data_IF_887887127470
#
_entry.id   IF_887887127470
#
_cell.length_a   1.000
_cell.length_b   1.000
_cell.length_c   1.000
_cell.angle_alpha   90.00
_cell.angle_beta   90.00
_cell.angle_gamma   90.00
#
_symmetry.space_group_name_H-M   'P 1'
#
loop_
_entity.id
_entity.type
_entity.pdbx_description
1 polymer ?
#
# COMPACT_ATOMS: atom_id res chain seq x y z
N UNK A 1 -2.40 -6.97 1.97
CA UNK A 1 -3.31 -6.43 0.76
C UNK A 1 -4.33 -5.39 0.98
N UNK A 2 -5.20 -5.63 2.25
CA UNK A 2 -6.01 -4.08 3.16
C UNK A 2 -5.27 -2.80 3.25
N UNK A 3 -4.36 -3.03 3.07
CA UNK A 3 -3.30 -1.88 2.96
C UNK A 3 -3.40 -1.33 1.67
N UNK A 4 -3.35 -2.08 0.71
CA UNK A 4 -2.77 -1.43 -0.36
C UNK A 4 -4.28 -0.68 -1.30
N UNK A 5 -5.19 -1.19 -0.54
CA UNK A 5 -6.99 -0.60 -0.94
C UNK A 5 -7.02 0.80 0.18
N UNK A 6 -6.16 0.54 1.19
CA UNK A 6 -6.49 1.41 2.13
C UNK A 6 -5.40 2.98 1.36
N UNK A 7 -4.60 2.69 1.66
CA UNK A 7 -3.08 3.62 0.30
C UNK A 7 -3.85 4.26 -0.65
N UNK A 8 -4.34 3.24 -1.72
CA UNK A 8 -5.04 4.47 -2.37
C UNK A 8 -6.19 4.84 -2.46
N UNK A 9 -6.92 4.55 -1.11
CA UNK A 9 -8.01 5.36 -0.34
C UNK A 9 -7.93 6.93 -0.02
N UNK A 10 -6.59 7.08 0.57
CA UNK A 10 -5.96 7.75 0.67
C UNK A 10 -5.04 8.85 -0.25
N UNK A 11 -4.77 8.16 -1.09
CA UNK A 11 -4.28 8.89 -2.24
C UNK A 11 -5.56 9.48 -3.34
N UNK A 12 -6.93 9.41 -3.51
CA UNK A 12 -8.13 9.62 -4.05
C UNK A 12 -8.30 10.69 -2.83
N UNK A 13 -8.53 10.20 -1.89
CA UNK A 13 -8.84 11.16 -0.60
C UNK A 13 -8.35 12.58 -0.75
N UNK A 14 -6.78 12.65 -0.70
CA UNK A 14 -5.96 13.78 -0.74
C UNK A 14 -5.89 14.21 -2.03
N UNK A 15 -5.84 13.79 -3.63
CA UNK A 15 -6.27 13.73 -4.68
C UNK A 15 -7.95 14.91 -4.14
N UNK A 16 -8.80 14.69 -3.98
CA UNK A 16 -9.71 14.97 -3.97
C UNK A 16 -9.77 16.53 -2.81
N UNK A 17 -9.27 16.25 -1.91
CA UNK A 17 -9.08 17.17 -1.21
C UNK A 17 -8.05 19.06 -1.17
N UNK A 18 -7.13 18.19 -2.16
CA UNK A 18 -6.34 19.26 -2.74
C UNK A 18 -7.09 20.25 -3.21
N UNK A 19 -7.65 19.67 -4.31
CA UNK A 19 -8.48 20.76 -4.62
C UNK A 19 -7.54 21.36 -6.68
N UNK A 20 -6.63 20.16 -6.66
CA UNK A 20 -6.28 19.94 -7.69
C UNK A 20 -6.14 19.42 -8.49
N UNK A 21 -5.39 19.51 -9.37
CA UNK A 21 -4.80 18.33 -10.94
C UNK A 21 -3.94 17.37 -10.52
N UNK A 22 -4.60 16.78 -9.02
CA UNK A 22 -3.52 15.57 -7.89
C UNK A 22 -2.65 15.07 -9.36
N UNK A 23 -3.41 13.98 -10.13
CA UNK A 23 -2.79 12.77 -10.61
C UNK A 23 -1.90 13.23 -11.70
N UNK A 24 -1.88 14.88 -12.43
CA UNK A 24 -1.37 15.20 -13.34
C UNK A 24 -0.04 15.68 -12.94
N UNK A 25 0.31 15.82 -11.61
CA UNK A 25 1.48 16.10 -11.01
C UNK A 25 2.29 14.99 -10.80
N UNK A 26 1.65 13.81 -10.78
CA UNK A 26 1.99 12.75 -10.88
C UNK A 26 3.23 12.44 -11.84
N UNK A 27 4.21 11.68 -11.77
CA UNK A 27 5.61 11.42 -12.57
C UNK A 27 4.66 9.86 -13.12
N UNK A 28 4.74 9.43 -14.14
CA UNK A 28 4.23 8.26 -15.01
C UNK A 28 5.19 7.71 -14.87
N UNK A 29 7.03 7.82 -13.84
CA UNK A 29 7.38 6.53 -13.02
C UNK A 29 7.04 5.92 -12.23
N UNK A 30 5.87 6.33 -11.88
CA UNK A 30 5.08 5.18 -10.75
C UNK A 30 4.06 4.54 -11.16
N UNK A 31 4.17 4.15 -12.36
CA UNK A 31 3.73 3.58 -13.25
C UNK A 31 4.27 2.00 -13.32
N UNK A 32 5.12 2.15 -13.42
CA UNK A 32 6.02 0.77 -12.81
C UNK A 32 5.72 0.32 -11.36
N UNK A 33 6.01 0.90 -10.93
CA UNK A 33 5.67 0.58 -8.93
C UNK A 33 4.27 -0.30 -9.29
N UNK A 34 3.19 0.69 -10.00
CA UNK A 34 1.35 -0.03 -9.68
C UNK A 34 1.71 -1.00 -10.96
N UNK A 35 2.30 -1.25 -11.68
CA UNK A 35 2.11 -2.28 -12.63
C UNK A 35 2.52 -3.66 -12.18
N UNK A 36 3.68 -3.51 -10.98
CA UNK A 36 4.33 -4.26 -10.28
C UNK A 36 3.65 -4.53 -9.36
N UNK A 37 2.85 -3.98 -8.58
CA UNK A 37 1.54 -4.16 -7.54
C UNK A 37 0.97 -5.19 -8.00
N UNK A 38 0.18 -4.61 -8.81
CA UNK A 38 -0.93 -5.33 -10.06
C UNK A 38 -0.47 -6.79 -10.04
N UNK A 39 0.39 -7.00 -10.77
CA UNK A 39 1.12 -8.17 -10.60
C UNK A 39 1.37 -9.16 -9.81
N UNK A 40 2.23 -8.76 -8.63
CA UNK A 40 2.39 -9.60 -7.67
C UNK A 40 1.27 -10.06 -6.87
N UNK A 41 0.03 -8.85 -6.80
CA UNK A 41 -1.12 -9.66 -5.97
C UNK A 41 -1.81 -10.45 -6.72
N UNK A 42 -2.19 -10.19 -8.13
CA UNK A 42 -2.01 -11.68 -9.28
C UNK A 42 -1.98 -12.64 -9.02
N UNK A 43 -0.57 -12.96 -8.84
CA UNK A 43 0.45 -13.86 -8.61
C UNK A 43 -0.16 -14.43 -7.34
N UNK A 44 -0.27 -13.50 -5.84
CA UNK A 44 -0.82 -13.71 -5.02
C UNK A 44 -2.34 -15.06 -4.88
N UNK A 45 -3.49 -14.42 -5.99
CA UNK A 45 -4.44 -14.84 -5.99
C UNK A 45 -4.50 -16.10 -6.58
N UNK A 46 -3.87 -16.03 -7.67
CA UNK A 46 -3.80 -17.45 -8.23
C UNK A 46 -2.96 -18.76 -7.48
N UNK A 47 -2.12 -18.60 -6.67
CA UNK A 47 -1.95 -18.82 -5.59
C UNK A 47 -3.10 -19.65 -4.67
N UNK A 48 -3.58 -18.40 -4.17
CA UNK A 48 -4.74 -18.67 -3.20
C UNK A 48 -5.61 -19.99 -4.00
N UNK A 49 -5.99 -19.49 -5.41
CA UNK A 49 -6.87 -20.52 -6.56
C UNK A 49 -6.26 -21.50 -6.35
N UNK A 50 -5.53 -21.88 -6.77
CA UNK A 50 -4.87 -23.01 -6.98
C UNK A 50 -4.03 -24.26 -5.77
N UNK A 51 -4.50 -23.57 -4.41
CA UNK A 51 -4.53 -24.26 -2.87
C UNK A 51 -2.89 -24.00 -2.76
N UNK A 52 -2.01 -23.07 -3.17
CA UNK A 52 -0.84 -22.69 -3.05
C UNK A 52 -0.28 -23.25 -4.04
N UNK A 53 1.68 -23.81 -3.37
CA UNK A 53 2.58 -23.58 -4.31
C UNK A 53 3.30 -24.67 -4.05
N UNK A 54 4.50 -25.06 -4.75
CA UNK A 54 5.19 -25.75 -4.56
C UNK A 54 6.00 -24.92 -3.01
N UNK A 55 6.73 -26.01 -1.91
CA UNK A 55 7.74 -25.24 -1.09
C UNK A 55 8.98 -26.09 -0.94
N UNK A 56 9.36 -25.14 0.05
CA UNK A 56 10.95 -25.54 0.37
C UNK A 56 10.87 -25.04 1.94
N UNK A 57 10.19 -26.28 2.56
CA UNK A 57 9.92 -26.65 3.77
C UNK A 57 8.98 -25.68 4.59
N UNK A 58 9.21 -24.46 4.97
CA UNK A 58 7.91 -23.42 5.52
C UNK A 58 7.94 -22.33 4.77
N UNK A 59 8.63 -22.25 3.25
CA UNK A 59 8.60 -20.95 2.63
C UNK A 59 8.24 -21.60 1.70
N UNK A 60 6.62 -20.69 0.93
CA UNK A 60 6.61 -21.36 -0.79
C UNK A 60 7.88 -20.70 -1.59
N UNK A 61 7.67 -21.18 -2.97
CA UNK A 61 8.46 -20.77 -4.03
C UNK A 61 7.76 -19.74 -4.71
N UNK A 62 6.29 -19.51 -4.34
CA UNK A 62 5.60 -18.11 -4.97
C UNK A 62 6.25 -16.84 -3.78
N UNK A 63 6.19 -17.24 -2.96
CA UNK A 63 6.60 -16.34 -1.79
C UNK A 63 8.07 -15.52 -1.91
N UNK A 64 8.88 -16.63 -1.99
CA UNK A 64 10.32 -16.48 -3.01
C UNK A 64 10.49 -15.64 -4.01
N UNK A 65 9.77 -16.13 -4.94
CA UNK A 65 9.27 -15.32 -6.04
C UNK A 65 8.70 -13.76 -6.03
N UNK A 66 8.13 -13.47 -5.06
CA UNK A 66 7.00 -12.56 -4.74
C UNK A 66 8.43 -11.49 -4.48
N UNK A 67 9.45 -12.22 -3.38
CA UNK A 67 10.72 -11.23 -2.95
C UNK A 67 11.57 -11.17 -3.73
N UNK A 68 11.77 -12.10 -4.70
CA UNK A 68 12.91 -11.43 -5.73
C UNK A 68 12.34 -10.40 -7.17
N UNK A 69 11.20 -10.91 -7.65
CA UNK A 69 10.48 -10.02 -8.07
C UNK A 69 10.45 -8.42 -7.69
N UNK A 70 10.12 -8.16 -6.63
CA UNK A 70 10.34 -6.54 -5.63
C UNK A 70 11.44 -6.14 -5.54
N UNK A 71 12.59 -7.40 -5.24
CA UNK A 71 13.95 -6.51 -5.63
C UNK A 71 14.39 -6.66 -6.47
N UNK A 72 14.09 -6.98 -7.66
CA UNK A 72 14.57 -6.60 -9.19
C UNK A 72 13.64 -5.53 -9.83
N UNK A 73 12.52 -5.50 -8.96
CA UNK A 73 11.45 -3.95 -9.38
C UNK A 73 12.41 -2.65 -8.74
N UNK A 74 12.29 -2.34 -7.62
CA UNK A 74 13.21 -1.59 -6.84
C UNK A 74 14.30 -1.56 -7.54
N UNK A 75 15.65 -2.58 -8.14
CA UNK A 75 16.49 -2.31 -8.99
C UNK A 75 16.09 -1.43 -10.57
N UNK A 76 15.04 -1.89 -10.99
CA UNK A 76 14.82 -1.67 -12.12
C UNK A 76 14.44 0.16 -11.85
N UNK A 77 13.99 0.13 -11.16
CA UNK A 77 13.45 1.75 -11.02
C UNK A 77 14.66 2.62 -10.15
N UNK A 78 15.39 2.50 -9.47
CA UNK A 78 16.55 2.73 -9.36
C UNK A 78 17.83 3.14 -10.34
N UNK A 79 17.92 2.24 -11.20
CA UNK A 79 18.20 2.38 -12.27
C UNK A 79 17.83 3.24 -13.69
N UNK A 80 16.22 3.71 -13.24
CA UNK A 80 15.99 4.82 -14.07
C UNK A 80 15.94 6.05 -13.67
N UNK A 81 15.99 6.05 -12.19
CA UNK A 81 16.10 7.28 -11.41
C UNK A 81 18.31 7.76 -11.80
N UNK A 82 18.85 6.60 -11.50
CA UNK A 82 20.10 7.22 -11.61
C UNK A 82 20.29 7.89 -13.36
N UNK A 83 19.50 7.76 -13.96
CA UNK A 83 19.82 8.29 -15.63
C UNK A 83 19.24 9.38 -15.79
N UNK A 84 18.60 10.19 -14.83
CA UNK A 84 18.30 11.46 -14.32
C UNK A 84 19.23 12.64 -13.57
N UNK A 85 19.71 13.56 -14.36
CA UNK A 85 20.72 14.08 -13.86
C UNK A 85 19.87 14.67 -12.46
N UNK A 86 20.50 14.15 -11.32
CA UNK A 86 20.30 14.99 -10.18
C UNK A 86 20.14 16.42 -9.77
N UNK A 87 19.66 17.32 -9.23
CA UNK A 87 19.69 18.37 -9.02
C UNK A 87 21.29 18.78 -8.21
N UNK A 88 22.03 19.48 -8.83
CA UNK A 88 23.23 19.84 -8.29
C UNK A 88 23.57 20.54 -7.02
N UNK A 89 24.18 20.16 -6.44
CA UNK A 89 24.56 21.03 -5.04
C UNK A 89 23.85 20.30 -3.69
N UNK A 90 22.73 19.70 -3.52
CA UNK A 90 22.11 18.85 -2.33
C UNK A 90 23.11 17.69 -1.99
N UNK A 91 23.46 18.47 -0.96
CA UNK A 91 24.17 17.72 0.32
C UNK A 91 23.40 16.77 1.33
N UNK A 92 23.67 15.39 0.77
CA UNK A 92 22.41 14.59 1.20
C UNK A 92 23.61 14.26 3.18
N UNK A 93 24.42 15.27 3.33
CA UNK A 93 24.79 14.95 4.68
C UNK A 93 24.36 14.42 5.78
N UNK A 94 23.06 15.11 6.32
CA UNK A 94 22.43 14.27 7.51
C UNK A 94 20.90 13.58 6.76
N UNK A 95 20.55 13.89 5.61
CA UNK A 95 19.16 13.25 5.54
C UNK A 95 18.93 12.15 5.66
N UNK A 96 19.86 10.78 5.70
CA UNK A 96 19.93 9.72 5.94
C UNK A 96 19.96 9.62 7.64
N UNK A 97 20.63 10.15 7.97
CA UNK A 97 20.23 9.59 9.63
C UNK A 97 18.95 10.07 10.31
N UNK A 98 18.24 11.26 9.82
CA UNK A 98 17.20 11.48 9.89
C UNK A 98 15.83 10.86 9.16
N UNK A 99 15.87 10.81 8.08
CA UNK A 99 15.58 9.32 7.37
C UNK A 99 15.26 8.23 8.41
N UNK A 100 16.59 7.79 8.96
CA UNK A 100 16.55 6.79 9.86
C UNK A 100 15.74 6.86 11.19
N UNK A 101 16.21 8.10 11.94
CA UNK A 101 15.51 8.52 13.12
C UNK A 101 14.15 8.61 12.86
N UNK A 102 13.50 9.28 11.90
CA UNK A 102 12.00 9.33 11.67
C UNK A 102 11.49 8.51 12.05
N UNK A 103 11.95 7.14 10.79
CA UNK A 103 11.62 5.82 10.60
C UNK A 103 11.56 5.03 11.95
N UNK A 104 12.20 4.95 12.59
CA UNK A 104 12.75 4.59 13.83
C UNK A 104 11.08 4.90 15.18
N UNK A 105 11.07 6.47 15.23
CA UNK A 105 10.44 7.26 15.60
C UNK A 105 8.42 7.04 15.16
N UNK A 106 8.64 6.79 14.06
CA UNK A 106 7.18 6.17 13.52
C UNK A 106 6.66 4.84 14.10
N UNK A 107 8.04 4.03 13.82
CA UNK A 107 7.56 2.45 14.17
C UNK A 107 7.28 2.51 15.76
N UNK A 108 8.21 3.23 16.53
CA UNK A 108 7.77 3.29 17.96
C UNK A 108 6.75 3.66 18.09
N UNK A 109 6.22 5.32 17.93
CA UNK A 109 5.09 5.69 17.99
C UNK A 109 3.37 4.43 17.64
N UNK A 110 3.62 3.98 16.47
CA UNK A 110 3.03 3.09 16.02
C UNK A 110 2.89 1.40 17.13
N UNK A 111 3.68 1.36 17.59
CA UNK A 111 3.84 0.28 18.60
C UNK A 111 3.23 0.59 19.95
N UNK A 112 3.38 1.55 20.13
CA UNK A 112 3.35 2.42 21.42
C UNK A 112 1.39 2.65 21.17
N UNK A 113 0.87 3.24 20.05
CA UNK A 113 -0.64 3.60 19.86
C UNK A 113 -1.55 2.23 20.01
N UNK A 114 -0.80 1.34 19.28
CA UNK A 114 -1.64 -0.25 19.43
C UNK A 114 -1.43 -1.00 20.90
N UNK A 115 -0.47 -0.56 21.98
CA UNK A 115 -0.53 -0.63 22.99
C UNK A 115 -1.46 0.01 23.71
N UNK A 116 -1.98 1.33 23.49
CA UNK A 116 -2.97 2.33 23.87
C UNK A 116 -4.25 1.79 23.49
N UNK A 117 -4.38 1.66 22.47
CA UNK A 117 -6.24 1.16 22.00
C UNK A 117 -6.17 0.16 22.41
N UNK A 118 -5.79 -1.29 23.36
CA UNK A 118 -5.42 -2.51 23.71
C UNK A 118 -6.14 -1.79 25.13
N UNK A 119 -5.62 -1.14 25.69
CA UNK A 119 -6.01 -0.75 27.37
C UNK A 119 -7.00 0.06 27.00
N UNK A 120 -7.75 1.05 26.01
CA UNK A 120 -8.72 1.30 25.88
C UNK A 120 -9.84 0.01 25.84
N UNK A 121 -9.73 -0.89 24.79
CA UNK A 121 -10.77 -1.72 24.85
C UNK A 121 -11.22 -2.47 25.88
N UNK A 122 -9.69 -2.89 26.60
CA UNK A 122 -9.99 -3.26 28.26
C UNK A 122 -10.98 -2.81 29.20
N UNK A 123 -11.18 -1.14 29.08
CA UNK A 123 -11.77 -0.42 30.01
C UNK A 123 -13.02 -0.17 29.43
N UNK A 124 -13.23 -0.53 27.90
CA UNK A 124 -14.73 -0.13 27.46
C UNK A 124 -15.39 -1.17 27.55
N UNK A 125 -14.99 -2.17 27.60
CA UNK A 125 -15.87 -3.34 27.13
C UNK A 125 -16.19 -3.88 25.30
N UNK A 126 -15.21 -2.93 24.59
CA UNK A 126 -15.64 -3.27 23.27
C UNK A 126 -14.71 -4.48 22.54
N UNK A 127 -15.44 -5.79 22.20
CA UNK A 127 -15.02 -6.62 22.03
C UNK A 127 -13.64 -7.15 21.28
N UNK A 128 -12.67 -7.66 21.88
CA UNK A 128 -11.28 -7.89 21.45
C UNK A 128 -10.80 -8.02 20.12
N UNK A 129 -11.85 -8.53 19.66
CA UNK A 129 -11.98 -8.99 18.18
C UNK A 129 -11.68 -7.42 17.25
N UNK A 130 -12.82 -6.49 17.59
CA UNK A 130 -12.63 -5.30 17.27
C UNK A 130 -11.73 -4.63 17.13
N UNK A 131 -11.20 -4.18 18.31
CA UNK A 131 -9.89 -3.70 18.76
C UNK A 131 -8.75 -4.49 17.83
N UNK A 132 -9.19 -5.83 18.07
CA UNK A 132 -7.43 -6.68 17.36
C UNK A 132 -7.29 -5.85 16.04
N UNK A 133 -8.79 -6.14 15.27
CA UNK A 133 -8.57 -5.62 13.59
C UNK A 133 -8.70 -4.16 13.50
N UNK A 134 -8.86 -3.37 14.09
CA UNK A 134 -8.67 -2.05 14.12
C UNK A 134 -7.27 -1.40 14.50
N UNK A 135 -6.87 -2.28 15.06
CA UNK A 135 -5.49 -2.13 16.21
C UNK A 135 -4.36 -2.48 14.79
N UNK A 136 -5.00 -3.59 14.08
CA UNK A 136 -3.90 -3.85 13.10
C UNK A 136 -3.62 -3.11 11.90
N UNK A 137 -5.34 -2.59 11.43
CA UNK A 137 -5.60 -1.47 10.50
C UNK A 137 -4.61 -0.53 10.69
N UNK A 138 -4.89 0.57 11.76
CA UNK A 138 -4.68 1.35 12.21
C UNK A 138 -2.40 1.79 12.22
N UNK A 139 -1.75 0.51 13.01
CA UNK A 139 -0.77 0.04 13.08
C UNK A 139 -0.02 0.22 11.83
N UNK A 140 -0.43 -0.53 10.70
CA UNK A 140 -0.19 -1.17 9.73
C UNK A 140 -0.68 0.33 8.53
N UNK A 141 -0.72 1.12 8.72
CA UNK A 141 -1.58 2.25 7.98
C UNK A 141 -1.36 3.75 8.40
N UNK A 142 -1.32 4.11 9.79
CA UNK A 142 -0.84 5.17 10.06
C UNK A 142 0.30 5.71 9.82
N UNK A 143 1.81 4.77 9.76
CA UNK A 143 3.05 5.59 9.36
C UNK A 143 2.80 6.50 7.78
N UNK A 144 1.67 5.85 6.92
CA UNK A 144 1.82 5.68 5.77
C UNK A 144 0.79 7.23 5.60
N UNK A 145 -0.07 7.31 6.20
CA UNK A 145 -1.18 8.52 6.21
C UNK A 145 -0.09 9.55 6.68
N UNK A 146 0.52 9.14 7.78
CA UNK A 146 1.82 10.32 8.29
C UNK A 146 2.78 10.93 7.52
N UNK A 147 3.55 10.09 6.96
CA UNK A 147 4.32 9.91 5.73
C UNK A 147 3.96 10.80 4.58
N UNK A 148 2.54 10.67 3.71
CA UNK A 148 1.94 10.72 2.74
C UNK A 148 1.45 12.12 3.19
N UNK A 149 0.99 12.79 4.07
CA UNK A 149 0.35 13.81 4.76
C UNK A 149 1.65 15.06 4.88
N UNK A 150 3.03 14.54 5.11
CA UNK A 150 3.95 15.39 5.70
C UNK A 150 4.32 15.90 3.86
N UNK A 151 4.65 14.81 3.39
CA UNK A 151 4.76 14.95 1.44
C UNK A 151 3.89 16.21 1.07
N UNK A 152 2.39 15.58 1.16
CA UNK A 152 1.39 16.63 0.53
C UNK A 152 1.79 18.42 0.87
N UNK A 153 1.75 18.19 2.22
CA UNK A 153 1.81 20.17 2.85
C UNK A 153 3.18 20.44 2.51
N UNK A 154 4.35 19.79 2.36
CA UNK A 154 5.61 19.99 1.38
C UNK A 154 5.21 20.38 0.00
N UNK A 155 4.14 20.11 -0.73
CA UNK A 155 3.77 20.14 -2.03
C UNK A 155 4.59 19.10 -2.97
N UNK A 156 5.37 17.75 -2.17
CA UNK A 156 5.80 16.81 -2.94
C UNK A 156 5.26 16.12 -2.92
N UNK A 157 4.82 16.14 -4.13
CA UNK A 157 3.74 15.36 -4.99
C UNK A 157 3.90 14.03 -5.34
N UNK A 158 5.22 13.79 -6.33
CA UNK A 158 6.27 12.97 -6.75
C UNK A 158 6.78 11.91 -5.24
N UNK A 159 7.12 12.18 -4.13
CA UNK A 159 7.21 11.56 -2.97
C UNK A 159 6.25 10.81 -2.21
N UNK A 160 5.32 11.56 -1.97
CA UNK A 160 3.77 10.75 -1.76
C UNK A 160 3.45 9.48 -2.42
N UNK A 161 3.54 9.92 -3.59
CA UNK A 161 3.05 8.72 -5.09
C UNK A 161 4.20 7.61 -4.74
N UNK A 162 5.66 7.66 -4.43
CA UNK A 162 6.34 7.12 -4.51
C UNK A 162 6.23 6.39 -2.94
N UNK A 163 5.92 6.78 -2.02
CA UNK A 163 5.45 6.20 -0.47
C UNK A 163 4.15 5.68 -1.09
N UNK A 164 3.06 5.68 -1.29
CA UNK A 164 2.38 4.97 -1.37
C UNK A 164 2.10 3.77 -2.02
N UNK A 165 2.68 3.91 -3.98
CA UNK A 165 2.99 3.07 -4.80
C UNK A 165 4.06 1.95 -4.51
N UNK A 166 5.22 2.29 -3.99
CA UNK A 166 6.12 1.81 -3.02
C UNK A 166 5.71 0.97 -2.25
N UNK A 167 4.84 1.43 -1.08
CA UNK A 167 4.50 0.56 0.22
C UNK A 167 3.89 -0.02 -0.79
N UNK A 168 2.45 -0.18 -1.69
CA UNK A 168 1.63 -0.96 -2.05
C UNK A 168 2.57 -2.40 -2.60
N UNK A 169 3.54 -2.27 -3.32
CA UNK A 169 4.73 -2.99 -3.97
C UNK A 169 5.18 -4.05 -2.98
N UNK A 170 5.68 -3.20 -1.58
CA UNK A 170 6.43 -4.10 -0.35
C UNK A 170 5.24 -4.62 -0.03
N UNK A 171 4.10 -3.95 0.37
CA UNK A 171 3.11 -4.84 0.96
C UNK A 171 2.53 -6.26 0.66
N UNK A 172 3.18 -6.51 -0.39
CA UNK A 172 2.73 -7.87 -1.10
C UNK A 172 4.05 -8.87 -0.76
N UNK A 173 4.94 -8.27 -0.44
CA UNK A 173 6.10 -9.40 0.35
C UNK A 173 6.19 -9.69 1.62
N UNK A 174 4.73 -8.84 2.42
CA UNK A 174 5.07 -9.82 3.78
C UNK A 174 4.14 -10.79 3.45
N UNK A 175 3.56 -11.55 2.59
CA UNK A 175 3.45 -13.49 2.43
C UNK A 175 4.86 -14.02 2.43
N UNK A 176 5.97 -13.37 2.12
CA UNK A 176 7.53 -14.19 2.54
C UNK A 176 7.46 -13.81 3.92
N UNK A 177 7.16 -12.43 4.71
CA UNK A 177 7.32 -12.92 5.89
C UNK A 177 6.55 -13.09 7.28
N UNK A 178 5.30 -13.57 6.39
CA UNK A 178 4.33 -15.03 6.76
C UNK A 178 4.28 -15.53 7.15
N UNK A 179 5.40 -16.25 5.84
CA UNK A 179 5.43 -17.84 5.61
C UNK A 179 6.55 -18.44 6.47
N UNK A 180 7.49 -17.29 6.60
CA UNK A 180 8.88 -17.13 7.94
C UNK A 180 7.94 -17.36 9.17
N UNK A 181 7.06 -17.10 9.57
CA UNK A 181 6.72 -16.49 11.28
C UNK A 181 5.64 -17.57 11.29
N UNK A 182 4.40 -18.07 9.88
CA UNK A 182 3.76 -18.62 10.11
C UNK A 182 4.03 -20.19 10.67
N UNK A 183 5.24 -21.15 10.30
CA UNK A 183 5.87 -22.07 10.43
C UNK A 183 5.60 -23.15 9.45
N UNK A 184 4.36 -22.68 7.92
CA UNK A 184 4.26 -23.53 6.69
C UNK A 184 3.70 -22.18 5.91
N UNK A 185 3.66 -22.96 4.95
CA UNK A 185 3.36 -22.00 3.46
C UNK A 185 1.66 -21.09 3.63
N UNK A 186 1.86 -19.64 3.85
CA UNK A 186 0.89 -19.46 4.06
C UNK A 186 -0.16 -19.10 3.61
N UNK A 187 0.00 -18.97 1.92
CA UNK A 187 -0.93 -19.23 1.11
C UNK A 187 -1.79 -20.54 0.88
N UNK A 188 -0.89 -21.54 0.85
CA UNK A 188 -1.98 -22.84 1.13
C UNK A 188 -2.57 -23.03 2.31
N UNK A 189 -2.25 -22.76 3.25
CA UNK A 189 -2.55 -22.67 4.59
C UNK A 189 -4.14 -21.67 4.34
N UNK A 190 -4.17 -21.24 3.80
CA UNK A 190 -5.91 -20.54 3.93
C UNK A 190 -7.11 -21.18 3.48
N UNK A 191 -6.59 -22.16 2.93
CA UNK A 191 -8.26 -22.91 2.45
C UNK A 191 -9.05 -22.15 1.42
N UNK A 192 -9.83 -22.86 1.28
CA UNK A 192 -10.67 -22.54 0.26
C UNK A 192 -11.82 -21.47 0.01
N UNK A 193 -11.57 -21.36 1.65
CA UNK A 193 -13.01 -20.21 2.29
C UNK A 193 -11.63 -18.74 2.32
N UNK A 194 -11.16 -18.45 1.76
CA UNK A 194 -9.76 -17.45 1.27
C UNK A 194 -10.66 -16.07 0.80
N UNK A 195 -12.18 -16.42 0.46
CA UNK A 195 -12.92 -15.73 -0.11
C UNK A 195 -12.94 -13.63 0.41
N UNK A 196 -13.02 -13.68 1.68
CA UNK A 196 -12.57 -11.95 1.86
C UNK A 196 -10.87 -11.93 1.12
N UNK A 197 -10.03 -12.39 1.57
CA UNK A 197 -8.91 -11.77 0.67
C UNK A 197 -8.89 -11.98 -0.95
N UNK A 198 -9.92 -12.46 -1.16
CA UNK A 198 -9.75 -12.52 -3.17
C UNK A 198 -10.53 -10.94 -3.08
N UNK A 199 -11.48 -10.86 -2.81
CA UNK A 199 -12.43 -9.62 -2.63
C UNK A 199 -11.76 -8.39 -2.35
N UNK A 200 -10.57 -8.50 -1.56
CA UNK A 200 -9.91 -7.58 -0.83
C UNK A 200 -8.78 -6.80 -2.06
N UNK A 201 -7.86 -8.22 -2.26
CA UNK A 201 -7.02 -8.11 -3.19
C UNK A 201 -7.47 -7.32 -4.69
N UNK A 202 -8.72 -8.31 -5.24
CA UNK A 202 -9.54 -7.62 -6.52
C UNK A 202 -9.81 -6.38 -6.41
N UNK A 203 -10.05 -5.73 -5.21
CA UNK A 203 -10.45 -4.50 -4.98
C UNK A 203 -8.91 -3.33 -4.99
N UNK A 204 -8.12 -3.91 -4.18
CA UNK A 204 -7.02 -3.65 -4.63
C UNK A 204 -6.05 -3.56 -6.05
N UNK A 205 -6.13 -4.46 -7.04
CA UNK A 205 -5.79 -4.40 -8.39
C UNK A 205 -6.82 -3.37 -8.85
N UNK A 206 -8.21 -3.49 -8.95
CA UNK A 206 -8.97 -2.11 -9.52
C UNK A 206 -8.35 -0.68 -9.22
N UNK A 207 -8.10 -0.28 -7.59
CA UNK A 207 -8.15 0.68 -7.57
C UNK A 207 -6.46 0.93 -8.49
N UNK A 208 -5.50 0.06 -8.43
CA UNK A 208 -4.52 -0.11 -8.65
C UNK A 208 -4.55 0.25 -10.23
N UNK A 209 -5.64 -0.13 -11.22
CA UNK A 209 -5.57 -0.22 -12.12
C UNK A 209 -5.97 1.08 -12.74
N UNK A 210 -7.16 1.55 -11.85
CA UNK A 210 -8.06 2.80 -12.09
C UNK A 210 -6.62 4.16 -11.83
N UNK A 211 -5.57 4.38 -10.82
CA UNK A 211 -4.55 4.93 -10.30
C UNK A 211 -3.71 4.86 -11.42
N UNK A 212 -2.96 3.45 -11.95
CA UNK A 212 -2.24 3.73 -13.00
C UNK A 212 -3.39 4.22 -14.57
N UNK A 213 -4.36 4.05 -15.14
CA UNK A 213 -5.02 4.90 -15.78
C UNK A 213 -4.62 6.03 -15.46
N UNK A 214 -5.23 6.91 -14.48
CA UNK A 214 -5.17 8.59 -13.70
C UNK A 214 -3.61 9.02 -14.09
N UNK A 215 -2.77 7.84 -14.31
CA UNK A 215 -1.39 8.39 -14.22
C UNK A 215 -1.12 8.54 -15.93
N UNK A 216 -1.73 8.01 -16.53
CA UNK A 216 -1.42 7.95 -18.18
C UNK A 216 -2.35 9.24 -18.71
N UNK A 217 -3.19 10.11 -17.96
CA UNK A 217 -3.86 11.47 -18.78
C UNK A 217 -3.42 12.36 -18.61
N UNK A 218 -2.31 12.43 -20.11
CA UNK A 218 -1.78 13.59 -20.08
C UNK A 218 -2.63 14.87 -20.33
N UNK A 219 -2.31 16.13 -20.02
CA UNK A 219 -3.11 17.56 -19.86
C UNK A 219 -4.02 17.47 -20.63
N UNK A 220 -5.08 18.13 -20.60
CA UNK A 220 -6.00 19.43 -21.61
C UNK A 220 -6.17 20.56 -20.38
N UNK A 221 -6.70 21.66 -20.24
CA UNK A 221 -7.45 22.57 -19.60
C UNK A 221 -8.38 22.33 -18.50
N UNK A 222 -8.27 21.93 -17.54
CA UNK A 222 -9.05 21.55 -16.36
C UNK A 222 -8.81 22.46 -15.37
N UNK A 223 -10.10 23.94 -15.25
CA UNK A 223 -10.59 24.65 -14.53
C UNK A 223 -10.57 23.91 -13.55
N UNK A 224 -10.12 24.77 -11.89
CA UNK A 224 -9.99 24.85 -10.61
C UNK A 224 -11.48 23.84 -10.29
N UNK A 225 -11.11 22.41 -9.73
CA UNK A 225 -11.14 21.71 -9.21
C UNK A 225 -10.82 20.32 -8.74
N UNK A 226 -11.37 19.73 -7.70
CA UNK A 226 -10.98 17.98 -7.86
C UNK A 226 -10.67 17.39 -8.90
N UNK A 227 -9.48 16.89 -9.00
CA UNK A 227 -9.60 15.60 -10.31
C UNK A 227 -10.35 14.60 -10.05
N UNK A 228 -11.51 14.62 -11.25
CA UNK A 228 -12.40 13.69 -11.51
C UNK A 228 -11.54 12.18 -10.86
N UNK A 229 -10.93 11.69 -11.72
CA UNK A 229 -9.77 10.55 -11.21
C UNK A 229 -9.46 10.21 -9.64
N UNK A 230 -9.30 11.38 -8.96
CA UNK A 230 -8.73 11.13 -7.14
C UNK A 230 -10.42 10.83 -6.76
N UNK A 231 -11.49 11.39 -6.84
CA UNK A 231 -12.38 11.10 -6.83
C UNK A 231 -13.45 10.15 -6.66
N UNK A 232 -13.30 9.72 -8.29
CA UNK A 232 -13.53 8.02 -8.68
C UNK A 232 -13.15 7.22 -7.68
N UNK A 233 -11.29 7.08 -7.47
CA UNK A 233 -10.42 6.29 -6.73
C UNK A 233 -11.10 6.30 -5.32
N UNK A 234 -11.71 7.02 -5.19
CA UNK A 234 -11.64 7.63 -3.28
C UNK A 234 -12.87 6.96 -3.30
N UNK A 235 -14.01 7.24 -4.53
CA UNK A 235 -15.34 6.22 -4.63
C UNK A 235 -15.33 4.93 -4.64
N UNK A 236 -14.90 4.60 -5.30
CA UNK A 236 -14.22 2.98 -5.87
C UNK A 236 -14.11 2.88 -4.24
N UNK A 237 -12.86 3.17 -3.74
CA UNK A 237 -12.27 2.38 -2.34
C UNK A 237 -13.34 2.57 -1.33
N UNK A 238 -14.25 3.59 -1.18
CA UNK A 238 -15.21 3.60 -0.35
C UNK A 238 -16.45 2.40 -0.86
N UNK A 239 -16.95 2.36 -1.70
CA UNK A 239 -17.98 1.27 -2.25
C UNK A 239 -17.38 -0.36 -1.91
N UNK A 240 -15.79 -0.50 -2.61
CA UNK A 240 -15.36 -1.77 -2.06
C UNK A 240 -15.86 -2.05 -0.67
N UNK A 241 -14.67 -0.79 0.39
CA UNK A 241 -15.10 -1.20 1.84
C UNK A 241 -16.39 -1.52 1.98
N UNK A 242 -17.50 -0.53 1.79
CA UNK A 242 -18.98 -0.71 2.11
C UNK A 242 -19.54 -2.46 1.16
N UNK A 243 -19.11 -2.99 0.31
CA UNK A 243 -19.47 -4.13 -0.15
C UNK A 243 -18.81 -5.31 0.73
N UNK A 244 -17.60 -5.03 1.24
CA UNK A 244 -16.84 -5.83 2.31
C UNK A 244 -17.58 -6.17 3.53
N UNK A 245 -18.02 -5.15 3.70
CA UNK A 245 -18.81 -4.87 5.23
C UNK A 245 -20.41 -5.22 4.91
N UNK A 246 -21.09 -5.11 3.95
CA UNK A 246 -22.15 -6.04 3.64
C UNK A 246 -22.50 -7.49 3.65
N UNK A 247 -20.92 -8.17 3.04
CA UNK A 247 -20.86 -9.38 3.27
C UNK A 247 -20.46 -9.71 5.08
N UNK A 248 -20.73 -9.09 5.92
CA UNK A 248 -20.19 -9.49 7.32
C UNK A 248 -18.21 -9.58 7.38
N UNK A 249 -17.62 -9.45 6.15
CA UNK A 249 -15.77 -9.49 5.90
C UNK A 249 -15.01 -8.97 6.68
N UNK A 250 -15.34 -7.31 7.13
CA UNK A 250 -14.73 -6.52 7.83
C UNK A 250 -16.04 -5.96 8.75
#
# INVERSE_FOLDING_TARGET
LGSNAFNLGILGLMGTLSGVAFFRRLSPSHTLSAAGTVFLTAVVLMAIAVGGGPSLGRVSLISLGILLFYLMAVYAQFRQEEGTPGEAGVTVGRAPLQAVVSAVVIVVAGVALTYAAKVIAEGTGIAQSVIGSLLVALATSLPEVAASLGALRLGAYDLLAGDIFGSNMFNVVTVFFADLTYGKPILGALGADAWSLVLVAGLGIALTALAMGALQVRAGKLARGPEPASLLLFLTYLGGVGVLAAQGLI
#
